data_IF_899846862329
#
_entry.id   IF_899846862329
#
_cell.length_a   1.000
_cell.length_b   1.000
_cell.length_c   1.000
_cell.angle_alpha   90.00
_cell.angle_beta   90.00
_cell.angle_gamma   90.00
#
_symmetry.space_group_name_H-M   'P 1'
#
loop_
_entity.id
_entity.type
_entity.pdbx_description
1 polymer ?
#
# COMPACT_ATOMS: atom_id res chain seq x y z
N UNK A 1 -8.17 9.63 -11.95
CA UNK A 1 -7.38 8.76 -12.33
C UNK A 1 -6.74 8.68 -13.51
N UNK A 2 -5.42 7.88 -13.50
CA UNK A 2 -4.50 7.82 -14.80
C UNK A 2 -5.65 6.08 -15.31
N UNK A 3 -4.51 5.96 -16.88
CA UNK A 3 -4.94 4.23 -17.16
C UNK A 3 -4.15 3.71 -16.03
N UNK A 4 -4.63 2.35 -16.12
CA UNK A 4 -3.64 1.63 -15.31
C UNK A 4 -2.10 1.06 -15.99
N UNK A 5 -2.28 1.35 -16.90
CA UNK A 5 -0.98 1.62 -17.57
C UNK A 5 0.14 2.09 -17.53
N UNK A 6 -0.47 3.28 -16.47
CA UNK A 6 0.33 4.58 -16.55
C UNK A 6 0.92 4.12 -15.32
N UNK A 7 0.07 3.56 -14.33
CA UNK A 7 0.52 2.83 -13.07
C UNK A 7 1.54 1.62 -12.99
N UNK A 8 1.36 0.78 -14.00
CA UNK A 8 2.15 -0.32 -13.61
C UNK A 8 3.41 -0.23 -14.54
N UNK A 9 3.73 0.94 -15.64
CA UNK A 9 4.65 1.75 -16.35
C UNK A 9 5.41 2.18 -15.23
N UNK A 10 5.22 3.22 -14.19
CA UNK A 10 5.80 4.06 -12.92
C UNK A 10 6.36 2.91 -12.31
N UNK A 11 5.43 1.79 -11.31
CA UNK A 11 6.14 1.00 -10.78
C UNK A 11 7.18 0.12 -11.08
N UNK A 12 7.01 0.00 -12.55
CA UNK A 12 7.99 -1.04 -13.44
C UNK A 12 9.37 -0.19 -13.59
N UNK A 13 9.36 0.84 -13.76
CA UNK A 13 10.58 2.03 -13.63
C UNK A 13 11.33 2.11 -12.48
N UNK A 14 10.51 2.13 -11.72
CA UNK A 14 10.95 2.28 -9.88
C UNK A 14 11.38 1.10 -9.53
N UNK A 15 11.26 -0.44 -9.78
CA UNK A 15 11.35 -1.76 -9.59
C UNK A 15 12.78 -2.00 -10.30
N UNK A 16 12.92 -1.32 -11.73
CA UNK A 16 14.48 -1.22 -12.32
C UNK A 16 15.39 -0.82 -11.40
N UNK A 17 14.79 0.37 -11.40
CA UNK A 17 15.71 1.50 -10.53
C UNK A 17 16.54 0.64 -9.33
N UNK A 18 15.51 0.17 -8.51
CA UNK A 18 15.82 -0.54 -7.00
C UNK A 18 16.26 -2.25 -7.37
N UNK A 19 16.08 -2.61 -8.33
CA UNK A 19 16.70 -3.99 -8.30
C UNK A 19 18.29 -3.63 -9.03
N UNK A 20 19.18 -2.42 -9.51
CA UNK A 20 20.18 -2.67 -9.45
C UNK A 20 21.10 -2.38 -8.14
N UNK A 21 20.63 -2.31 -7.03
CA UNK A 21 21.30 -1.46 -5.60
C UNK A 21 21.66 -3.05 -5.23
N UNK A 22 21.38 -4.55 -5.37
CA UNK A 22 21.57 -5.28 -4.74
C UNK A 22 21.64 -6.93 -5.40
N UNK A 23 22.59 -8.15 -4.67
CA UNK A 23 22.17 -8.79 -5.44
C UNK A 23 20.89 -10.20 -5.68
N UNK A 24 20.42 -10.50 -6.72
CA UNK A 24 19.50 -10.80 -6.82
C UNK A 24 19.03 -12.15 -5.68
N UNK A 25 17.82 -12.45 -5.08
CA UNK A 25 17.44 -13.26 -4.10
C UNK A 25 17.52 -12.09 -2.70
N UNK A 26 18.10 -10.84 -2.89
CA UNK A 26 18.73 -10.10 -1.80
C UNK A 26 18.58 -8.78 -1.79
N UNK A 27 17.72 -8.46 -2.87
CA UNK A 27 16.77 -7.36 -2.79
C UNK A 27 15.84 -6.62 -2.09
N UNK A 28 14.74 -7.56 -1.48
CA UNK A 28 14.07 -7.51 -0.66
C UNK A 28 12.85 -6.93 -0.97
N UNK A 29 11.91 -6.26 -0.11
CA UNK A 29 10.81 -5.89 -0.11
C UNK A 29 10.76 -4.14 -0.49
N UNK A 30 9.73 -3.78 -1.19
CA UNK A 30 9.43 -2.07 -0.82
C UNK A 30 7.84 -2.03 -0.51
N UNK A 31 7.57 -1.24 0.63
CA UNK A 31 6.83 -1.15 1.51
C UNK A 31 6.41 0.70 0.77
N UNK A 32 4.78 0.21 0.89
CA UNK A 32 4.37 1.73 0.73
C UNK A 32 3.10 2.00 1.39
N UNK A 33 2.79 2.61 2.04
CA UNK A 33 1.67 2.89 3.16
C UNK A 33 1.17 4.30 2.45
N UNK A 34 -0.43 4.28 2.33
CA UNK A 34 -1.08 5.12 1.91
C UNK A 34 -2.05 5.67 3.25
N UNK A 35 -2.19 7.48 3.23
CA UNK A 35 -2.70 7.58 4.19
C UNK A 35 -4.01 7.59 5.17
N UNK A 36 -4.22 7.10 6.26
CA UNK A 36 -5.46 6.89 6.83
C UNK A 36 -6.02 8.54 7.33
N UNK A 37 -7.37 7.83 7.37
CA UNK A 37 -8.44 9.45 7.93
C UNK A 37 -7.79 10.32 9.10
N UNK A 38 -7.37 11.37 9.73
CA UNK A 38 -6.84 12.08 10.90
C UNK A 38 -8.18 13.11 11.37
N UNK A 39 -8.13 12.53 12.75
CA UNK A 39 -9.37 12.96 13.58
C UNK A 39 -8.94 14.26 14.07
N UNK A 40 -9.86 15.66 13.65
CA UNK A 40 -9.44 16.38 14.47
C UNK A 40 -9.86 16.93 15.64
N UNK A 41 -11.06 16.48 16.05
CA UNK A 41 -11.05 16.52 18.01
C UNK A 41 -11.54 15.58 18.03
N UNK A 42 -12.46 14.25 17.50
CA UNK A 42 -12.61 12.95 18.11
C UNK A 42 -12.47 12.18 16.80
N UNK A 43 -12.88 11.01 17.33
CA UNK A 43 -12.64 9.81 16.17
C UNK A 43 -13.54 10.05 14.76
N UNK A 44 -14.42 10.41 15.07
CA UNK A 44 -15.36 10.49 13.81
C UNK A 44 -15.51 11.86 13.40
N UNK A 45 -14.73 13.23 13.65
CA UNK A 45 -14.63 14.04 13.11
C UNK A 45 -13.33 14.44 12.44
N UNK A 46 -12.98 13.86 11.19
CA UNK A 46 -11.89 13.82 10.58
C UNK A 46 -11.74 15.10 9.67
N UNK A 47 -10.71 15.43 9.86
CA UNK A 47 -10.13 16.45 8.83
C UNK A 47 -10.33 15.51 6.97
N UNK A 48 -10.68 16.51 5.91
CA UNK A 48 -10.81 16.43 4.93
C UNK A 48 -9.85 14.91 4.62
N UNK A 49 -9.93 14.39 3.71
CA UNK A 49 -8.94 13.01 3.64
C UNK A 49 -8.03 13.75 2.69
N UNK A 50 -6.46 13.68 2.51
CA UNK A 50 -6.03 14.12 1.57
C UNK A 50 -4.79 12.69 1.74
N UNK A 51 -4.62 12.08 0.31
CA UNK A 51 -3.91 10.77 0.26
C UNK A 51 -2.31 11.61 0.13
N UNK A 52 -1.34 10.42 0.09
CA UNK A 52 0.37 10.91 0.04
C UNK A 52 0.69 10.65 -1.47
N UNK A 53 1.33 11.46 -1.91
CA UNK A 53 1.70 12.41 -2.91
C UNK A 53 2.37 11.08 -3.72
N UNK A 54 3.28 10.32 -3.34
CA UNK A 54 3.75 8.74 -3.93
C UNK A 54 3.10 7.73 -3.96
N UNK A 55 1.80 7.13 -3.00
CA UNK A 55 1.39 6.83 -2.94
C UNK A 55 0.05 6.94 -4.44
N UNK A 56 0.01 8.09 -4.43
CA UNK A 56 -0.73 8.51 -5.86
C UNK A 56 0.04 8.52 -6.65
N UNK A 57 0.91 8.71 -7.37
CA UNK A 57 1.94 8.29 -8.34
C UNK A 57 2.02 7.09 -8.44
N UNK A 58 1.95 6.23 -7.13
CA UNK A 58 2.50 4.49 -8.21
C UNK A 58 1.28 3.75 -8.53
N UNK A 59 0.19 4.25 -7.39
CA UNK A 59 -1.23 3.27 -7.50
C UNK A 59 -2.24 3.80 -7.67
N UNK A 60 -2.11 5.42 -7.40
CA UNK A 60 -3.65 6.23 -7.84
C UNK A 60 -4.82 5.72 -6.98
N UNK A 61 -4.73 5.06 -5.59
CA UNK A 61 -6.04 4.71 -5.47
C UNK A 61 -6.32 6.22 -4.00
N UNK A 62 -7.07 7.05 -3.84
CA UNK A 62 -7.47 7.58 -3.34
C UNK A 62 -8.71 7.57 -1.94
N UNK A 63 -7.86 6.31 -1.73
CA UNK A 63 -8.83 5.81 -0.38
C UNK A 63 -7.82 5.44 1.17
N UNK A 64 -8.57 5.99 2.36
CA UNK A 64 -7.63 5.68 3.47
C UNK A 64 -7.56 4.05 3.23
N UNK A 65 -6.20 3.59 4.07
CA UNK A 65 -5.84 2.39 4.75
C UNK A 65 -5.99 1.30 3.97
N UNK A 66 -5.37 1.67 2.89
CA UNK A 66 -4.68 1.02 1.85
C UNK A 66 -2.70 1.16 2.13
N UNK A 67 -2.30 -0.24 1.50
CA UNK A 67 -0.82 -0.31 1.83
C UNK A 67 -0.59 -1.40 0.28
N UNK A 68 0.82 -1.49 0.18
CA UNK A 68 1.46 -2.09 -0.64
C UNK A 68 2.76 -2.61 -0.91
N UNK A 69 2.92 -3.77 -1.05
CA UNK A 69 3.93 -4.56 -1.25
C UNK A 69 4.75 -4.60 -2.47
N UNK A 70 5.60 -4.51 -2.94
CA UNK A 70 6.68 -4.68 -4.06
C UNK A 70 7.58 -5.61 -3.45
N UNK A 71 7.70 -7.13 -4.03
CA UNK A 71 8.75 -7.96 -3.80
C UNK A 71 9.50 -7.46 -5.01
N UNK A 72 11.32 -7.14 -4.87
CA UNK A 72 12.01 -6.54 -5.41
C UNK A 72 12.98 -7.94 -6.31
N UNK A 73 12.29 -9.06 -5.44
CA UNK A 73 13.31 -10.80 -6.29
C UNK A 73 12.52 -11.15 -7.32
N UNK A 74 11.12 -10.84 -7.09
CA UNK A 74 10.06 -11.80 -7.88
C UNK A 74 9.41 -10.64 -8.79
N UNK A 75 9.35 -9.49 -8.45
CA UNK A 75 8.37 -8.49 -9.02
C UNK A 75 7.18 -8.97 -8.66
N UNK A 76 6.83 -9.27 -7.63
CA UNK A 76 5.22 -9.62 -7.10
C UNK A 76 4.84 -8.28 -6.06
N UNK A 77 3.60 -7.82 -6.71
CA UNK A 77 2.87 -6.60 -6.14
C UNK A 77 1.58 -7.25 -5.16
N UNK A 78 1.38 -6.78 -3.96
CA UNK A 78 0.28 -7.16 -3.60
C UNK A 78 -0.20 -5.82 -3.05
N UNK A 79 -1.57 -5.72 -3.10
CA UNK A 79 -2.50 -4.53 -1.98
C UNK A 79 -2.97 -4.67 -1.02
N UNK A 80 -2.82 -4.31 -0.08
CA UNK A 80 -3.05 -4.84 1.52
C UNK A 80 -4.28 -3.71 1.86
N UNK A 81 -5.67 -3.81 1.82
CA UNK A 81 -6.79 -3.38 2.43
C UNK A 81 -8.05 -4.43 2.91
N UNK A 82 -8.85 -3.67 3.58
CA UNK A 82 -10.06 -4.33 3.88
C UNK A 82 -11.13 -3.74 3.15
N UNK A 83 -12.22 -4.68 2.75
CA UNK A 83 -13.35 -4.53 1.97
C UNK A 83 -14.46 -4.25 3.18
N UNK A 84 -15.29 -3.05 2.82
CA UNK A 84 -15.92 -2.52 3.66
C UNK A 84 -16.96 -3.72 4.34
N UNK A 85 -17.35 -4.01 5.82
CA UNK A 85 -18.29 -4.67 6.31
C UNK A 85 -19.53 -4.51 5.80
N UNK A 86 -20.68 -5.58 6.10
CA UNK A 86 -21.55 -5.67 5.77
C UNK A 86 -22.72 -4.27 6.34
N UNK A 87 -22.13 -4.48 7.48
CA UNK A 87 -23.46 -3.57 8.27
C UNK A 87 -22.88 -1.88 7.85
N UNK A 88 -21.87 -1.74 7.19
CA UNK A 88 -21.37 -0.32 6.54
C UNK A 88 -22.26 -0.38 5.35
N UNK A 89 -21.87 -1.02 4.68
CA UNK A 89 -22.76 -1.06 3.17
C UNK A 89 -24.37 -0.71 3.46
N UNK A 90 -24.64 -0.80 4.49
CA UNK A 90 -26.17 -0.02 4.57
C UNK A 90 -26.00 1.26 4.86
N UNK A 91 -25.12 1.62 5.24
CA UNK A 91 -24.96 3.50 5.76
C UNK A 91 -23.88 4.07 4.31
N UNK A 92 -23.60 2.94 3.73
CA UNK A 92 -22.62 3.88 2.51
C UNK A 92 -22.83 3.04 0.84
N UNK A 93 -23.76 2.66 1.26
CA UNK A 93 -23.88 2.03 -0.45
C UNK A 93 -23.00 0.48 -0.90
N UNK A 94 -23.09 -0.20 -1.56
CA UNK A 94 -22.23 -0.84 -2.43
C UNK A 94 -20.83 -0.33 -2.72
N UNK A 95 -19.37 -0.62 -2.03
CA UNK A 95 -18.13 -0.32 -2.68
C UNK A 95 -17.80 -1.46 -3.64
N UNK A 96 -16.21 -0.85 -4.30
CA UNK A 96 -16.14 -1.72 -5.00
C UNK A 96 -15.44 -2.76 -4.17
N UNK A 97 -14.90 -3.76 -4.01
CA UNK A 97 -13.61 -4.86 -3.82
C UNK A 97 -12.67 -4.36 -3.61
N UNK A 98 -11.86 -4.79 -2.42
CA UNK A 98 -10.16 -4.66 -2.79
C UNK A 98 -9.58 -5.12 -3.62
N UNK A 99 -9.88 -6.29 -4.50
CA UNK A 99 -9.15 -6.89 -5.68
C UNK A 99 -9.55 -6.10 -7.00
N UNK A 100 -11.06 -5.30 -6.89
CA UNK A 100 -11.66 -4.47 -8.15
C UNK A 100 -10.60 -3.46 -8.16
N UNK A 101 -10.62 -2.78 -6.99
CA UNK A 101 -9.59 -1.68 -7.00
C UNK A 101 -8.51 -1.91 -7.24
N UNK A 102 -7.61 -3.15 -6.68
CA UNK A 102 -5.76 -3.58 -6.86
C UNK A 102 -6.00 -3.70 -8.58
N UNK A 103 -6.86 -4.42 -9.32
CA UNK A 103 -6.57 -4.87 -10.70
C UNK A 103 -7.09 -3.19 -11.32
N UNK A 104 -7.85 -2.18 -11.10
CA UNK A 104 -8.21 -1.35 -11.53
C UNK A 104 -6.48 -0.76 -11.63
N UNK A 105 -5.59 -0.78 -11.18
CA UNK A 105 -3.93 -0.10 -11.32
C UNK A 105 -2.89 -1.12 -12.11
N UNK A 106 -3.84 -2.09 -12.19
CA UNK A 106 -2.94 -3.16 -12.63
C UNK A 106 -2.01 -4.24 -11.53
N UNK A 107 -2.26 -4.26 -10.13
CA UNK A 107 -2.29 -5.40 -9.50
C UNK A 107 -2.81 -6.12 -9.34
N UNK A 108 -2.76 -7.27 -9.50
CA UNK A 108 -3.45 -9.13 -9.34
C UNK A 108 -3.60 -9.40 -7.85
N UNK A 109 -2.92 -8.84 -7.21
CA UNK A 109 -2.72 -9.77 -5.73
C UNK A 109 -3.22 -8.54 -4.97
N UNK A 110 -4.22 -9.25 -3.90
CA UNK A 110 -4.86 -8.31 -3.06
C UNK A 110 -5.16 -8.91 -1.74
N UNK A 111 -4.60 -8.82 -0.38
CA UNK A 111 -4.74 -9.22 1.00
C UNK A 111 -5.34 -8.60 1.99
N UNK A 112 -6.03 -8.97 2.92
CA UNK A 112 -6.58 -8.02 4.03
C UNK A 112 -5.19 -7.15 4.52
N UNK A 113 -5.86 -6.24 4.66
CA UNK A 113 -5.18 -4.72 5.33
C UNK A 113 -3.90 -5.71 6.92
N UNK A 114 -4.21 -6.42 7.46
CA UNK A 114 -3.67 -7.25 8.42
C UNK A 114 -2.33 -8.35 8.02
N UNK A 115 -2.76 -8.71 7.06
CA UNK A 115 -1.66 -9.54 6.64
C UNK A 115 -0.87 -8.75 6.13
N UNK A 116 -0.48 -7.61 6.07
CA UNK A 116 0.76 -7.04 5.38
C UNK A 116 1.76 -7.13 6.86
N UNK A 117 1.61 -7.49 8.14
CA UNK A 117 2.03 -7.60 9.07
C UNK A 117 3.10 -9.10 9.43
N UNK A 118 2.23 -9.77 8.98
CA UNK A 118 2.79 -10.82 8.30
C UNK A 118 3.68 -11.11 6.92
N UNK A 119 3.49 -10.24 6.11
CA UNK A 119 4.72 -10.59 5.25
C UNK A 119 5.63 -9.57 5.58
N UNK A 120 5.73 -8.40 6.35
CA UNK A 120 6.90 -8.03 6.69
C UNK A 120 7.51 -8.52 7.62
N UNK A 121 7.13 -9.07 9.03
CA UNK A 121 7.65 -9.77 9.97
C UNK A 121 8.16 -11.02 9.15
N UNK A 122 7.99 -11.95 7.95
CA UNK A 122 8.41 -12.92 7.01
C UNK A 122 9.47 -12.38 6.62
N UNK A 123 9.67 -11.49 5.98
CA UNK A 123 10.74 -10.46 5.09
C UNK A 123 12.03 -10.22 6.19
N UNK A 124 11.70 -9.91 6.99
CA UNK A 124 12.44 -9.24 8.40
C UNK A 124 13.47 -10.65 9.00
N UNK A 125 12.50 -11.51 9.51
CA UNK A 125 12.81 -12.57 9.53
C UNK A 125 14.01 -13.88 9.06
N UNK A 126 13.82 -13.28 7.24
CA UNK A 126 14.11 -13.84 6.67
C UNK A 126 15.48 -12.92 6.16
N UNK A 127 16.17 -12.16 6.85
CA UNK A 127 17.09 -11.44 6.86
C UNK A 127 16.65 -10.62 5.76
N UNK A 128 15.72 -10.56 4.67
CA UNK A 128 15.20 -9.51 3.75
C UNK A 128 15.69 -8.17 4.17
N UNK A 129 15.99 -7.45 3.33
CA UNK A 129 15.93 -5.83 3.93
C UNK A 129 14.46 -5.18 3.58
N UNK A 130 13.89 -4.15 3.93
CA UNK A 130 12.57 -3.32 3.84
C UNK A 130 12.95 -2.10 3.52
N UNK A 131 12.58 -1.76 1.86
CA UNK A 131 12.82 -0.36 1.93
C UNK A 131 11.57 0.38 1.72
N UNK A 132 11.24 1.43 2.36
CA UNK A 132 10.32 2.51 2.59
C UNK A 132 11.06 3.99 2.85
N UNK A 133 10.36 4.84 1.97
CA UNK A 133 10.23 6.09 1.98
C UNK A 133 9.64 6.55 3.31
N UNK A 134 10.62 7.58 4.26
CA UNK A 134 9.85 7.71 5.39
C UNK A 134 9.07 9.23 5.20
N UNK A 135 7.72 8.38 5.70
CA UNK A 135 6.31 9.32 6.24
C UNK A 135 6.93 10.58 6.46
N UNK A 136 5.69 11.77 5.81
CA UNK A 136 5.52 12.69 6.29
C UNK A 136 4.29 12.58 7.20
N UNK A 137 3.58 11.35 7.49
CA UNK A 137 2.83 11.39 8.36
C UNK A 137 2.95 10.92 9.49
N UNK A 138 2.95 11.48 11.06
CA UNK A 138 3.43 10.87 11.95
C UNK A 138 2.70 9.25 12.28
N UNK A 139 1.18 9.42 11.89
CA UNK A 139 0.60 8.08 12.10
C UNK A 139 1.57 7.05 11.09
N UNK A 140 1.71 7.32 10.18
CA UNK A 140 2.73 6.01 8.99
C UNK A 140 4.10 5.99 9.55
N UNK A 141 4.58 6.87 10.24
CA UNK A 141 5.74 7.12 10.98
C UNK A 141 5.74 5.89 12.47
N UNK A 142 4.72 5.70 13.13
CA UNK A 142 4.40 4.78 14.27
C UNK A 142 3.90 3.20 13.39
N UNK A 143 3.11 3.36 12.25
CA UNK A 143 2.41 2.06 11.40
C UNK A 143 3.82 0.97 11.38
N UNK A 144 4.77 2.05 10.77
CA UNK A 144 6.20 1.03 10.12
C UNK A 144 7.11 1.17 11.16
N UNK A 145 6.90 1.25 12.57
CA UNK A 145 7.37 1.33 13.66
C UNK A 145 7.27 0.26 14.43
N UNK A 146 5.92 -0.01 14.21
CA UNK A 146 5.16 -1.31 14.47
C UNK A 146 5.09 -2.63 13.51
N UNK A 147 5.55 -2.61 12.67
CA UNK A 147 5.56 -3.87 11.46
C UNK A 147 7.03 -4.38 12.16
#
# INVERSE_FOLDING_TARGET
MFDKSVYVRRRKTLLAKMANSAAEGKRGIALFIGNAEAPAQYKDNCYKFRQDSTWLYLFGIDQPLYAAVIDLDNGEETIFADDVAIGDIIWMGPQPSVASVAASVGVENSAPYKALDTLVAKAVNGGRPVHFIKPSRYYNTMRIASL
#
